data_IF_510512920133
#
_entry.id   IF_510512920133
#
_cell.length_a   1.000
_cell.length_b   1.000
_cell.length_c   1.000
_cell.angle_alpha   90.00
_cell.angle_beta   90.00
_cell.angle_gamma   90.00
#
_symmetry.space_group_name_H-M   'P 1'
#
loop_
_entity.id
_entity.type
_entity.pdbx_description
1 polymer ?
#
# COMPACT_ATOMS: atom_id res chain seq x y z
N UNK A 1 -18.03 4.09 1.44
CA UNK A 1 -17.39 4.62 0.14
C UNK A 1 -16.66 2.82 -0.41
N UNK A 2 -15.58 2.88 0.00
CA UNK A 2 -14.81 1.61 -0.49
C UNK A 2 -15.40 0.37 -0.61
N UNK A 3 -16.62 0.02 0.49
CA UNK A 3 -16.82 -1.61 0.45
C UNK A 3 -18.49 -1.31 -0.32
N UNK A 4 -18.74 -0.05 -0.54
CA UNK A 4 -20.02 0.03 -1.39
C UNK A 4 -20.47 -0.89 -2.73
N UNK A 5 -21.06 -1.85 -2.38
CA UNK A 5 -21.30 -2.69 -3.55
C UNK A 5 -22.01 -2.13 -5.07
N UNK A 6 -23.31 -1.71 -4.47
CA UNK A 6 -23.73 -0.87 -5.71
C UNK A 6 -23.28 0.22 -6.98
N UNK A 7 -23.09 -0.10 -7.90
CA UNK A 7 -22.28 0.95 -8.46
C UNK A 7 -22.82 2.47 -8.08
N UNK A 8 -24.11 2.71 -8.72
CA UNK A 8 -24.93 4.11 -8.21
C UNK A 8 -24.40 4.42 -7.24
N UNK A 9 -24.48 3.99 -5.99
CA UNK A 9 -24.26 4.18 -4.63
C UNK A 9 -23.24 4.73 -4.60
N UNK A 10 -22.13 3.88 -4.63
CA UNK A 10 -20.80 4.02 -4.76
C UNK A 10 -20.23 5.19 -5.91
N UNK A 11 -20.82 5.38 -6.71
CA UNK A 11 -20.36 6.59 -7.98
C UNK A 11 -21.03 8.14 -6.84
N UNK A 12 -22.12 8.25 -6.39
CA UNK A 12 -22.64 9.12 -5.56
C UNK A 12 -21.54 9.36 -4.34
N UNK A 13 -21.51 8.31 -3.51
CA UNK A 13 -20.58 8.75 -2.34
C UNK A 13 -18.91 8.90 -2.77
N UNK A 14 -18.83 8.99 -4.22
CA UNK A 14 -17.31 8.93 -4.54
C UNK A 14 -17.11 10.37 -5.57
N UNK A 15 -18.53 11.02 -5.28
CA UNK A 15 -18.56 12.02 -6.37
C UNK A 15 -18.58 13.38 -4.76
N UNK A 16 -19.04 12.86 -3.89
CA UNK A 16 -18.84 14.18 -2.79
C UNK A 16 -17.29 14.20 -2.11
N UNK A 17 -16.51 13.13 -2.05
CA UNK A 17 -14.71 13.07 -1.51
C UNK A 17 -14.05 12.97 -2.75
N UNK A 18 -14.53 13.44 -4.21
CA UNK A 18 -13.36 13.34 -4.71
C UNK A 18 -13.08 14.55 -4.84
N UNK A 19 -13.44 15.68 -5.16
CA UNK A 19 -13.29 16.97 -5.19
C UNK A 19 -11.64 16.85 -4.35
N UNK A 20 -11.59 17.19 -3.12
CA UNK A 20 -9.95 17.30 -2.56
C UNK A 20 -8.97 15.94 -2.78
N UNK A 21 -9.24 15.27 -4.04
CA UNK A 21 -8.55 14.25 -4.22
C UNK A 21 -7.86 14.41 -5.92
N UNK A 22 -8.41 15.16 -6.72
CA UNK A 22 -8.14 16.24 -7.64
C UNK A 22 -6.89 16.87 -7.82
N UNK A 23 -5.83 16.35 -8.98
CA UNK A 23 -4.53 16.98 -9.02
C UNK A 23 -4.45 17.75 -8.73
N UNK A 24 -5.25 19.01 -9.09
CA UNK A 24 -5.09 20.73 -9.03
C UNK A 24 -5.73 21.25 -7.73
N UNK A 25 -6.49 20.53 -6.78
CA UNK A 25 -5.73 20.08 -5.52
C UNK A 25 -5.44 19.77 -4.28
N UNK A 26 -5.15 18.68 -4.84
CA UNK A 26 -3.72 17.91 -4.16
C UNK A 26 -2.71 18.79 -4.26
N UNK A 27 -2.15 19.03 -5.39
CA UNK A 27 -0.79 19.96 -5.56
C UNK A 27 -0.70 20.86 -4.61
N UNK A 28 -1.77 21.77 -4.19
CA UNK A 28 -1.87 22.39 -2.93
C UNK A 28 -0.92 22.00 -1.40
N UNK A 29 -0.95 20.74 -1.61
CA UNK A 29 -0.40 20.00 0.11
C UNK A 29 0.74 20.01 -0.47
N UNK A 30 1.51 19.87 -1.38
CA UNK A 30 2.79 19.36 -1.74
C UNK A 30 3.81 20.08 -0.55
N UNK A 31 3.43 21.65 -0.32
CA UNK A 31 4.69 22.06 1.03
C UNK A 31 3.97 21.35 2.06
N UNK A 32 3.11 21.05 2.73
CA UNK A 32 2.68 20.33 3.77
C UNK A 32 3.53 18.80 3.61
N UNK A 33 3.34 17.93 2.76
CA UNK A 33 4.01 16.65 2.45
C UNK A 33 5.52 17.36 2.55
N UNK A 34 6.24 18.05 1.97
CA UNK A 34 7.71 18.51 2.31
C UNK A 34 8.06 18.99 3.06
N UNK A 35 6.96 19.91 4.24
CA UNK A 35 7.56 20.26 5.43
C UNK A 35 7.49 18.57 6.34
N UNK A 36 6.26 17.37 6.28
CA UNK A 36 6.52 16.60 6.65
C UNK A 36 8.31 15.62 6.18
N UNK A 37 8.44 15.84 5.06
CA UNK A 37 9.46 15.24 4.79
C UNK A 37 10.63 15.36 5.65
N UNK A 38 11.16 17.05 5.33
CA UNK A 38 12.23 17.57 6.45
C UNK A 38 12.20 17.38 7.43
N UNK A 39 10.88 17.03 8.51
CA UNK A 39 10.82 16.46 9.60
C UNK A 39 11.23 14.91 10.13
N UNK A 40 10.82 14.16 9.18
CA UNK A 40 11.42 13.13 8.76
C UNK A 40 12.62 12.56 9.12
N UNK A 41 13.52 13.54 7.97
CA UNK A 41 14.54 13.40 8.04
C UNK A 41 15.47 13.91 8.67
N UNK A 42 15.02 14.98 10.07
CA UNK A 42 15.66 15.50 10.53
C UNK A 42 15.62 14.37 11.86
N UNK A 43 14.40 13.64 11.92
CA UNK A 43 14.34 12.70 12.88
C UNK A 43 15.38 11.80 12.65
N UNK A 44 15.29 11.43 11.07
CA UNK A 44 16.41 10.18 11.00
C UNK A 44 17.83 10.60 11.10
N UNK A 45 18.47 11.67 10.93
CA UNK A 45 19.66 12.43 11.19
C UNK A 45 19.80 12.06 13.09
N UNK A 46 19.51 12.35 13.44
CA UNK A 46 19.63 12.87 14.82
C UNK A 46 19.43 11.26 15.60
N UNK A 47 18.85 10.74 15.20
CA UNK A 47 18.36 9.11 16.12
C UNK A 47 19.14 8.12 15.27
N UNK A 48 19.45 7.83 14.15
CA UNK A 48 20.50 7.19 13.61
C UNK A 48 21.14 7.18 12.65
N UNK A 49 21.29 8.59 11.94
CA UNK A 49 22.68 8.87 10.95
C UNK A 49 23.50 9.32 11.28
N UNK A 50 23.55 10.34 12.62
CA UNK A 50 24.41 10.52 13.58
C UNK A 50 24.62 9.85 14.44
N UNK A 51 23.99 8.57 14.99
CA UNK A 51 23.87 7.78 16.29
C UNK A 51 25.29 6.83 15.87
N UNK A 52 25.00 6.09 14.14
CA UNK A 52 25.24 4.88 13.89
C UNK A 52 24.33 4.04 14.10
N UNK A 53 23.51 4.26 14.71
CA UNK A 53 22.39 3.11 15.66
C UNK A 53 22.18 2.36 14.67
N UNK A 54 21.72 1.07 14.69
CA UNK A 54 20.49 0.56 13.74
C UNK A 54 19.17 0.47 14.25
N UNK A 55 18.10 0.70 13.37
CA UNK A 55 16.88 0.49 13.29
C UNK A 55 16.15 -0.27 12.26
N UNK A 56 15.04 -0.06 12.79
CA UNK A 56 13.74 -1.02 11.34
C UNK A 56 13.50 -0.06 10.26
N UNK A 57 13.53 0.37 9.06
CA UNK A 57 13.36 1.16 8.34
C UNK A 57 11.73 1.39 8.27
N UNK A 58 11.13 -0.44 8.20
CA UNK A 58 9.99 -0.58 7.23
C UNK A 58 8.57 0.72 8.45
N UNK A 59 9.12 0.51 9.56
CA UNK A 59 8.12 1.28 10.84
C UNK A 59 8.65 3.08 10.44
N UNK A 60 9.61 3.41 9.84
CA UNK A 60 10.32 4.46 9.71
C UNK A 60 9.57 4.98 8.52
N UNK A 61 9.17 4.54 7.76
CA UNK A 61 8.92 4.67 6.22
C UNK A 61 7.17 4.40 6.57
N UNK A 62 6.61 3.95 7.63
CA UNK A 62 5.05 3.87 7.46
C UNK A 62 4.74 5.20 8.45
N UNK A 63 6.12 5.74 9.44
CA UNK A 63 5.39 7.05 10.64
C UNK A 63 4.74 8.17 9.46
N UNK A 64 5.98 8.25 8.07
CA UNK A 64 6.24 9.22 7.00
C UNK A 64 5.02 8.98 6.50
N UNK A 65 4.24 8.20 6.23
CA UNK A 65 2.87 8.11 5.47
C UNK A 65 1.97 8.53 6.62
N UNK A 66 1.81 8.10 7.65
CA UNK A 66 0.71 8.58 8.67
C UNK A 66 0.91 9.93 8.35
N UNK A 67 1.71 10.35 8.66
CA UNK A 67 2.03 11.93 8.99
C UNK A 67 1.47 12.65 7.82
N UNK A 68 1.86 12.24 6.72
CA UNK A 68 1.48 12.87 5.47
C UNK A 68 -0.02 12.93 5.17
N UNK A 69 -0.07 11.81 5.23
CA UNK A 69 -1.87 11.79 4.86
C UNK A 69 -3.00 12.50 5.86
N UNK A 70 -2.27 12.03 7.46
CA UNK A 70 -3.27 12.74 8.69
C UNK A 70 -3.07 13.85 8.31
N UNK A 71 -1.94 14.52 8.07
CA UNK A 71 -1.92 16.58 7.75
C UNK A 71 -2.53 16.95 6.44
N UNK A 72 -2.37 16.10 5.25
CA UNK A 72 -3.27 16.03 4.15
C UNK A 72 -4.87 16.20 4.33
N UNK A 73 -5.58 15.27 4.97
CA UNK A 73 -7.08 14.85 5.55
C UNK A 73 -7.91 15.88 6.50
N UNK A 74 -6.69 15.74 7.81
CA UNK A 74 -6.77 16.48 8.99
C UNK A 74 -6.10 17.78 9.44
N UNK A 75 -5.63 18.69 8.39
CA UNK A 75 -4.99 19.64 8.38
C UNK A 75 -4.00 19.63 9.78
N UNK A 76 -3.96 18.33 10.43
CA UNK A 76 -2.55 18.36 11.27
C UNK A 76 -2.26 16.75 11.11
N UNK A 77 -0.75 16.62 11.16
CA UNK A 77 -0.03 15.03 11.52
C UNK A 77 -0.67 14.59 12.91
N UNK A 78 -0.67 13.51 12.84
CA UNK A 78 -0.73 12.47 13.97
C UNK A 78 0.30 12.54 15.61
N UNK A 79 1.49 12.63 14.35
CA UNK A 79 2.34 12.82 15.12
C UNK A 79 3.62 11.22 15.14
N UNK A 80 3.51 10.42 14.53
CA UNK A 80 4.40 9.49 14.27
C UNK A 80 5.64 9.50 13.97
N UNK A 81 5.70 10.36 13.06
CA UNK A 81 7.59 10.94 13.16
C UNK A 81 8.20 11.60 14.39
N UNK A 82 7.34 12.42 14.81
CA UNK A 82 7.87 13.16 16.71
C UNK A 82 7.69 12.21 17.66
N UNK A 83 6.66 11.06 18.03
CA UNK A 83 6.88 10.17 18.16
C UNK A 83 7.98 9.03 18.40
N UNK A 84 8.28 8.48 17.01
CA UNK A 84 9.29 7.55 16.73
C UNK A 84 8.27 6.56 17.14
N UNK A 85 7.54 6.41 17.14
CA UNK A 85 6.53 4.69 17.19
C UNK A 85 5.19 4.91 17.06
N UNK A 86 4.66 3.38 16.94
CA UNK A 86 3.30 3.50 16.60
C UNK A 86 2.47 4.12 17.26
N UNK A 87 1.37 5.34 16.87
CA UNK A 87 -0.16 6.09 17.81
C UNK A 87 -0.75 4.82 17.46
N UNK A 88 -1.50 4.10 18.34
CA UNK A 88 -2.19 3.56 18.54
C UNK A 88 -3.85 4.59 18.49
N UNK A 89 -3.83 5.69 19.08
CA UNK A 89 -4.83 6.00 19.34
C UNK A 89 -5.15 7.78 18.78
N UNK A 90 -5.68 8.17 18.61
CA UNK A 90 -5.97 9.40 18.30
C UNK A 90 -6.66 10.44 18.95
N UNK A 91 -6.00 12.02 18.88
CA UNK A 91 -6.63 12.89 19.91
C UNK A 91 -8.58 13.00 19.84
N UNK A 92 -8.59 11.97 19.41
CA UNK A 92 -10.18 12.07 18.74
C UNK A 92 -10.62 10.02 19.63
N UNK A 93 -9.79 10.21 20.67
CA UNK A 93 -10.08 8.86 20.90
C UNK A 93 -10.30 7.76 20.09
N UNK A 94 -9.75 7.46 18.48
CA UNK A 94 -10.69 6.54 18.18
C UNK A 94 -9.34 5.91 17.65
N UNK A 95 -9.43 4.26 17.18
CA UNK A 95 -8.42 3.67 16.68
C UNK A 95 -8.03 3.92 15.11
N UNK A 96 -6.54 3.73 15.28
CA UNK A 96 -6.14 4.18 13.68
C UNK A 96 -5.89 3.15 13.33
N UNK A 97 -5.41 1.78 14.13
CA UNK A 97 -4.88 0.58 13.61
C UNK A 97 -6.81 -0.10 13.91
N UNK A 98 -7.27 -0.35 12.70
CA UNK A 98 -8.39 -1.02 12.96
C UNK A 98 -8.33 -2.52 13.61
N UNK A 99 -9.41 -3.03 14.33
CA UNK A 99 -9.50 -4.14 14.97
C UNK A 99 -10.74 -5.41 15.10
N UNK A 100 -10.58 -6.46 14.46
CA UNK A 100 -11.86 -6.88 14.46
C UNK A 100 -12.39 -7.25 15.43
N UNK A 101 -12.31 -6.21 16.83
CA UNK A 101 -13.22 -6.02 17.96
C UNK A 101 -13.71 -4.91 17.33
N UNK A 102 -13.85 -3.69 16.27
CA UNK A 102 -14.06 -2.08 16.01
C UNK A 102 -15.53 -2.72 15.58
N UNK A 103 -16.88 -1.89 15.94
CA UNK A 103 -17.90 -2.06 15.54
C UNK A 103 -18.67 -1.69 14.03
N UNK A 104 -17.66 -1.30 13.67
CA UNK A 104 -18.10 -0.09 12.07
C UNK A 104 -16.90 -0.38 10.57
N UNK A 105 -17.48 -0.31 9.79
CA UNK A 105 -15.95 0.20 8.78
C UNK A 105 -15.74 -1.03 8.37
N UNK A 106 -14.10 -0.88 8.91
CA UNK A 106 -13.03 -2.01 8.30
C UNK A 106 -13.07 -3.07 9.32
N UNK A 107 -13.32 -2.83 10.57
CA UNK A 107 -13.37 -3.65 11.72
C UNK A 107 -14.96 -4.92 11.15
N UNK A 108 -15.61 -4.71 10.63
CA UNK A 108 -16.47 -5.22 9.98
C UNK A 108 -16.01 -6.47 9.24
N UNK A 109 -15.60 -5.72 8.37
CA UNK A 109 -14.54 -6.68 7.12
C UNK A 109 -13.33 -7.43 7.95
N UNK A 110 -12.58 -6.92 9.19
CA UNK A 110 -12.02 -7.91 9.47
C UNK A 110 -12.95 -9.19 10.49
N UNK A 111 -13.84 -8.73 10.96
CA UNK A 111 -14.34 -9.99 11.75
C UNK A 111 -15.25 -10.84 10.40
N UNK A 112 -15.64 -10.32 9.13
CA UNK A 112 -16.25 -11.85 8.38
C UNK A 112 -14.84 -12.21 8.17
N UNK A 113 -13.80 -11.94 8.00
CA UNK A 113 -12.31 -12.10 7.17
C UNK A 113 -12.33 -13.38 8.07
N UNK A 114 -11.99 -13.20 9.95
CA UNK A 114 -11.68 -14.03 10.70
C UNK A 114 -13.06 -15.17 10.88
N UNK A 115 -13.84 -15.17 10.50
CA UNK A 115 -14.84 -15.80 10.65
C UNK A 115 -15.13 -16.70 9.80
N UNK A 116 -14.69 -16.19 8.37
CA UNK A 116 -14.71 -17.36 7.53
C UNK A 116 -13.03 -17.95 7.81
N UNK A 117 -12.18 -17.58 7.87
CA UNK A 117 -11.10 -18.26 7.93
C UNK A 117 -11.42 -18.99 9.19
N UNK A 118 -12.10 -19.08 10.25
CA UNK A 118 -11.88 -20.17 11.21
C UNK A 118 -13.44 -20.84 10.65
N UNK A 119 -14.07 -20.36 9.91
CA UNK A 119 -14.96 -21.50 9.32
C UNK A 119 -14.72 -22.45 8.36
N UNK A 120 -13.76 -22.23 7.39
CA UNK A 120 -12.65 -23.08 6.83
C UNK A 120 -11.53 -24.37 7.20
N UNK A 121 -11.38 -23.39 8.59
CA UNK A 121 -10.12 -24.54 8.94
C UNK A 121 -11.17 -25.44 9.79
N UNK A 122 -12.45 -25.33 9.99
CA UNK A 122 -13.37 -26.36 10.88
C UNK A 122 -13.92 -27.35 9.71
N UNK A 123 -14.41 -26.55 8.07
CA UNK A 123 -14.46 -27.44 6.96
C UNK A 123 -13.41 -28.54 6.73
N UNK A 124 -12.41 -27.79 6.78
CA UNK A 124 -11.02 -28.71 6.36
C UNK A 124 -11.33 -29.89 7.52
N UNK A 125 -11.47 -29.83 8.28
CA UNK A 125 -11.42 -30.65 9.84
C UNK A 125 -12.09 -31.99 9.44
N UNK A 126 -13.51 -31.12 9.22
CA UNK A 126 -14.42 -31.94 8.38
C UNK A 126 -14.59 -32.97 7.53
N UNK A 127 -13.55 -32.73 6.49
CA UNK A 127 -12.86 -33.49 5.40
C UNK A 127 -13.79 -33.01 3.98
N UNK A 128 -14.53 -31.73 4.23
CA UNK A 128 -15.58 -31.00 3.38
C UNK A 128 -14.37 -30.72 1.85
N UNK A 129 -14.89 -31.15 0.69
CA UNK A 129 -14.66 -30.94 -0.44
C UNK A 129 -14.56 -28.94 -0.59
N UNK A 130 -13.67 -27.87 -0.73
CA UNK A 130 -13.70 -27.26 -0.75
C UNK A 130 -13.49 -26.26 -2.37
N UNK A 131 -14.60 -26.05 -3.00
CA UNK A 131 -14.82 -25.87 -4.50
C UNK A 131 -14.25 -24.44 -5.10
N UNK A 132 -14.27 -23.67 -3.65
CA UNK A 132 -14.01 -22.35 -3.89
C UNK A 132 -12.53 -22.01 -3.10
N UNK A 133 -11.73 -21.38 -3.90
CA UNK A 133 -10.41 -20.74 -3.09
C UNK A 133 -10.70 -19.27 -3.06
N UNK A 134 -10.98 -18.83 -1.76
CA UNK A 134 -11.41 -17.43 -1.65
C UNK A 134 -10.20 -17.09 -1.45
N UNK A 135 -9.69 -15.91 -2.81
CA UNK A 135 -8.38 -15.31 -2.70
C UNK A 135 -8.75 -13.65 -2.18
N UNK A 136 -9.20 -13.67 -1.03
CA UNK A 136 -8.58 -12.19 -0.43
C UNK A 136 -7.21 -11.82 -0.82
N UNK A 137 -6.90 -11.30 -1.90
CA UNK A 137 -5.56 -10.89 -2.46
C UNK A 137 -5.83 -9.76 -3.84
N UNK A 138 -5.12 -9.01 -2.50
CA UNK A 138 -5.13 -6.96 -3.03
C UNK A 138 -3.71 -6.71 -3.58
N UNK A 139 -3.69 -5.90 -3.52
CA UNK A 139 -2.40 -5.22 -4.66
C UNK A 139 -2.48 -3.94 -4.79
N UNK A 140 -1.16 -3.04 -4.27
CA UNK A 140 -0.26 -1.60 -4.85
C UNK A 140 0.97 -1.38 -4.72
N UNK A 141 1.14 -0.57 -5.80
CA UNK A 141 2.29 0.23 -5.54
C UNK A 141 3.56 -0.33 -6.10
N UNK A 142 4.62 -0.24 -7.25
CA UNK A 142 5.56 -0.42 -7.93
C UNK A 142 6.13 1.07 -8.00
N UNK A 143 7.46 0.56 -7.93
CA UNK A 143 8.42 1.74 -7.57
C UNK A 143 10.04 1.35 -7.22
N UNK A 144 10.10 0.84 -6.26
CA UNK A 144 11.08 -0.01 -5.51
C UNK A 144 10.99 -1.50 -5.34
N UNK A 145 10.30 -1.74 -5.50
CA UNK A 145 9.76 -3.82 -5.42
C UNK A 145 9.29 -4.71 -6.68
N UNK A 146 10.59 -5.54 -6.93
CA UNK A 146 9.88 -6.54 -7.41
C UNK A 146 10.37 -7.78 -6.53
N UNK A 147 10.85 -7.23 -4.98
CA UNK A 147 11.40 -8.50 -4.38
C UNK A 147 9.63 -8.20 -3.29
N UNK A 148 8.99 -7.31 -3.26
CA UNK A 148 7.63 -7.42 -2.44
C UNK A 148 6.54 -6.20 -2.73
N UNK A 149 5.31 -6.39 -2.28
CA UNK A 149 4.74 -5.84 -2.37
C UNK A 149 4.08 -4.63 -1.29
N UNK A 150 3.84 -2.94 -1.53
CA UNK A 150 3.41 -2.38 -0.57
C UNK A 150 1.98 -1.74 -0.58
N UNK A 151 1.15 -2.21 0.48
CA UNK A 151 -0.32 -2.12 0.89
C UNK A 151 -1.06 -2.12 -0.29
N UNK A 152 -2.44 -2.84 0.15
CA UNK A 152 -3.43 -3.36 -0.36
C UNK A 152 -5.05 -3.17 -0.16
N UNK A 153 -6.27 -3.26 -0.97
CA UNK A 153 -7.32 -2.60 -0.67
C UNK A 153 -8.22 -3.67 -2.01
N UNK A 154 -9.05 -4.86 -1.02
CA UNK A 154 -10.59 -4.33 -1.56
C UNK A 154 -11.06 -3.82 -2.78
N UNK A 155 -10.79 -4.69 -4.09
CA UNK A 155 -12.16 -4.07 -4.75
C UNK A 155 -13.10 -5.15 -5.09
N UNK A 156 -13.98 -5.41 -5.06
CA UNK A 156 -15.23 -6.56 -5.51
C UNK A 156 -15.50 -5.78 -6.99
N UNK A 157 -16.07 -6.82 -7.51
CA UNK A 157 -16.55 -6.24 -9.07
C UNK A 157 -17.76 -5.90 -9.33
N UNK A 158 -17.53 -5.36 -10.68
CA UNK A 158 -18.84 -5.28 -11.56
C UNK A 158 -18.61 -6.49 -12.74
N UNK A 159 -19.74 -7.04 -13.16
CA UNK A 159 -19.87 -7.75 -14.35
C UNK A 159 -18.67 -6.85 -15.27
N UNK A 160 -17.79 -7.70 -15.31
CA UNK A 160 -16.94 -7.53 -16.67
C UNK A 160 -16.64 -9.10 -17.97
N UNK A 161 -17.68 -8.15 -19.29
CA UNK A 161 -17.56 -9.29 -19.85
C UNK A 161 -15.57 -9.33 -20.67
N UNK A 162 -16.09 -10.73 -20.29
CA UNK A 162 -14.27 -11.24 -20.75
C UNK A 162 -14.18 -11.32 -21.58
N UNK A 163 -13.38 -10.96 -22.79
CA UNK A 163 -12.44 -11.30 -23.56
C UNK A 163 -12.93 -12.33 -24.74
N UNK A 164 -12.83 -13.76 -23.52
CA UNK A 164 -13.21 -14.98 -23.70
C UNK A 164 -14.49 -15.29 -24.05
N UNK A 165 -15.56 -14.42 -24.36
CA UNK A 165 -16.90 -14.78 -24.40
C UNK A 165 -17.60 -15.90 -23.63
N UNK A 166 -17.16 -16.19 -22.45
CA UNK A 166 -17.99 -16.89 -21.59
C UNK A 166 -18.57 -15.68 -20.29
N UNK A 167 -19.49 -15.38 -20.14
CA UNK A 167 -20.77 -14.97 -19.34
C UNK A 167 -20.81 -15.72 -18.04
N UNK A 168 -20.51 -14.83 -16.73
CA UNK A 168 -20.72 -15.47 -15.51
C UNK A 168 -21.69 -15.33 -15.13
N UNK A 169 -22.80 -16.10 -14.55
CA UNK A 169 -24.03 -16.29 -13.75
C UNK A 169 -23.88 -14.72 -12.96
N UNK A 170 -25.37 -14.15 -12.72
CA UNK A 170 -25.43 -12.98 -12.08
C UNK A 170 -25.37 -13.77 -10.50
N UNK A 171 -24.40 -12.92 -9.85
CA UNK A 171 -24.36 -13.12 -8.48
C UNK A 171 -22.75 -14.11 -7.91
N UNK A 172 -21.93 -14.08 -9.18
CA UNK A 172 -20.77 -14.26 -8.94
C UNK A 172 -19.85 -13.23 -8.39
N UNK A 173 -18.98 -13.01 -7.46
CA UNK A 173 -17.63 -12.47 -7.36
C UNK A 173 -16.87 -13.02 -7.82
N UNK A 174 -16.10 -12.32 -8.83
CA UNK A 174 -14.81 -12.18 -9.37
C UNK A 174 -13.73 -11.55 -8.55
N UNK A 175 -12.27 -11.95 -8.53
CA UNK A 175 -11.54 -11.02 -7.88
C UNK A 175 -10.15 -10.98 -8.59
N UNK A 176 -9.03 -9.87 -8.88
CA UNK A 176 -8.19 -9.49 -9.86
C UNK A 176 -6.99 -9.72 -8.49
N UNK A 177 -6.10 -10.69 -9.11
CA UNK A 177 -5.06 -10.57 -8.02
C UNK A 177 -3.66 -9.87 -8.81
N UNK A 178 -3.98 -8.68 -8.31
CA UNK A 178 -2.69 -7.88 -9.32
C UNK A 178 -1.44 -8.36 -8.68
N UNK A 179 -1.21 -8.99 -7.70
CA UNK A 179 0.47 -9.50 -7.53
C UNK A 179 0.33 -10.56 -8.42
N UNK A 180 -0.12 -11.69 -8.82
CA UNK A 180 0.26 -12.63 -10.02
C UNK A 180 0.13 -11.89 -10.98
N UNK A 181 -0.85 -10.71 -11.32
CA UNK A 181 -0.83 -9.99 -13.17
C UNK A 181 0.55 -9.33 -13.00
N UNK A 182 0.99 -8.94 -12.10
CA UNK A 182 1.88 -8.17 -12.39
C UNK A 182 3.48 -9.42 -12.13
N UNK A 183 3.38 -10.38 -11.77
CA UNK A 183 4.34 -11.25 -12.21
C UNK A 183 3.84 -12.16 -13.51
N UNK A 184 3.24 -12.19 -14.09
CA UNK A 184 2.61 -12.92 -15.04
C UNK A 184 3.72 -12.81 -16.71
N UNK A 185 4.84 -13.57 -16.56
CA UNK A 185 5.76 -13.88 -17.95
C UNK A 185 5.00 -13.68 -19.08
N UNK A 186 3.82 -13.50 -19.37
CA UNK A 186 3.24 -13.27 -20.51
C UNK A 186 2.99 -12.05 -20.92
N UNK A 187 2.93 -10.88 -19.66
CA UNK A 187 2.96 -9.65 -19.87
C UNK A 187 3.72 -9.18 -19.45
N UNK A 188 4.80 -9.24 -18.08
CA UNK A 188 5.91 -8.63 -18.44
C UNK A 188 7.38 -9.53 -18.91
N UNK A 189 7.45 -10.39 -18.76
CA UNK A 189 8.67 -10.94 -19.35
C UNK A 189 8.93 -12.08 -18.48
N UNK A 190 10.17 -13.27 -18.93
CA UNK A 190 10.24 -14.33 -17.87
C UNK A 190 11.46 -13.42 -16.29
N UNK A 191 11.64 -12.27 -16.50
CA UNK A 191 12.23 -11.50 -15.09
C UNK A 191 11.11 -11.19 -14.82
N UNK A 192 9.92 -11.63 -13.96
CA UNK A 192 9.14 -11.14 -13.13
C UNK A 192 9.52 -11.09 -11.76
N UNK A 193 10.50 -12.08 -11.51
CA UNK A 193 10.32 -12.28 -10.08
C UNK A 193 12.12 -11.92 -9.79
N UNK A 194 12.58 -10.65 -10.70
CA UNK A 194 14.15 -9.98 -10.46
C UNK A 194 13.46 -7.95 -10.75
N UNK A 195 14.66 -8.14 -9.57
CA UNK A 195 14.46 -6.41 -9.50
C UNK A 195 14.90 -6.28 -11.07
N UNK A 196 14.33 -5.24 -11.76
CA UNK A 196 14.94 -4.81 -13.13
C UNK A 196 13.71 -3.20 -12.79
N UNK A 197 14.47 -2.36 -12.58
CA UNK A 197 14.38 -0.84 -12.69
C UNK A 197 14.20 -0.35 -14.29
N UNK A 198 15.40 -1.16 -14.72
CA UNK A 198 15.80 -0.80 -16.25
C UNK A 198 14.25 -1.13 -17.16
N UNK A 199 13.83 -2.23 -16.98
CA UNK A 199 12.65 -3.07 -17.65
C UNK A 199 11.55 -1.83 -18.14
N UNK A 200 11.50 -0.59 -17.09
CA UNK A 200 10.34 0.46 -17.11
C UNK A 200 11.33 1.51 -18.14
N UNK A 201 12.56 1.39 -18.85
CA UNK A 201 13.21 2.65 -19.71
C UNK A 201 12.97 2.77 -21.16
N UNK A 202 12.54 1.01 -21.39
CA UNK A 202 11.94 0.76 -22.73
C UNK A 202 10.51 1.49 -23.10
N UNK A 203 10.55 2.36 -23.56
CA UNK A 203 8.53 3.30 -23.65
C UNK A 203 7.85 2.06 -24.30
N UNK A 204 8.35 1.16 -25.19
CA UNK A 204 7.16 -0.13 -25.27
C UNK A 204 6.90 -1.04 -24.74
N UNK A 205 7.93 -1.04 -23.71
CA UNK A 205 7.49 -2.37 -22.52
C UNK A 205 6.97 -1.46 -21.86
N UNK A 206 7.33 -0.21 -21.20
CA UNK A 206 6.99 0.68 -20.21
C UNK A 206 5.59 1.28 -20.84
N UNK A 207 5.03 1.35 -22.02
CA UNK A 207 3.16 1.17 -22.65
C UNK A 207 2.58 -0.07 -21.88
N UNK A 208 3.52 -0.79 -22.59
CA UNK A 208 2.15 -2.51 -21.88
C UNK A 208 2.33 -2.54 -20.54
N UNK A 209 3.60 -2.31 -19.82
CA UNK A 209 3.74 -2.27 -18.23
C UNK A 209 2.17 -1.37 -17.92
N UNK A 210 2.18 -0.64 -18.06
CA UNK A 210 1.42 0.69 -17.63
C UNK A 210 -0.18 0.13 -18.25
N UNK A 211 -0.61 -1.13 -19.41
CA UNK A 211 -2.15 -1.02 -19.41
C UNK A 211 -2.46 -2.26 -18.80
N UNK A 212 -1.64 -2.59 -18.10
CA UNK A 212 -2.00 -3.61 -16.90
C UNK A 212 -1.62 -3.79 -15.36
N UNK A 213 -1.42 -2.41 -15.47
CA UNK A 213 -0.60 -1.59 -13.72
C UNK A 213 -1.95 -1.68 -13.52
N UNK A 214 -2.27 -2.69 -12.07
CA UNK A 214 -3.06 -2.51 -11.13
C UNK A 214 -2.76 -2.29 -10.08
N UNK A 215 -1.89 -1.83 -10.39
CA UNK A 215 -0.96 -0.96 -8.55
C UNK A 215 -2.19 0.51 -8.22
N UNK A 216 -3.03 0.99 -8.98
CA UNK A 216 -4.55 2.20 -7.99
C UNK A 216 -5.18 1.21 -8.41
N UNK A 217 -5.61 -0.12 -8.68
CA UNK A 217 -6.65 -0.49 -8.91
C UNK A 217 -7.24 0.06 -10.55
N UNK A 218 -8.40 -0.34 -11.15
CA UNK A 218 -9.00 0.24 -12.42
C UNK A 218 -10.06 0.92 -12.60
N UNK A 219 -10.68 1.82 -13.46
CA UNK A 219 -11.62 1.80 -13.94
C UNK A 219 -12.57 3.01 -12.86
N UNK A 220 -13.58 2.99 -12.87
CA UNK A 220 -14.50 3.63 -11.98
C UNK A 220 -14.33 3.67 -10.44
N UNK A 221 -13.44 2.20 -9.73
CA UNK A 221 -13.28 1.82 -8.38
C UNK A 221 -11.69 2.02 -8.28
N UNK A 222 -10.85 2.88 -9.29
CA UNK A 222 -9.66 2.98 -9.02
C UNK A 222 -9.25 4.30 -7.79
N UNK A 223 -7.92 3.97 -6.82
CA UNK A 223 -7.78 4.69 -6.01
C UNK A 223 -8.26 6.21 -6.33
N UNK A 224 -8.84 6.59 -5.39
CA UNK A 224 -8.91 7.71 -4.91
C UNK A 224 -7.49 8.84 -4.82
N UNK A 225 -6.88 8.26 -4.23
CA UNK A 225 -5.17 8.83 -3.53
C UNK A 225 -3.84 8.52 -4.53
N UNK A 226 -4.32 8.30 -5.50
CA UNK A 226 -3.34 7.57 -6.74
C UNK A 226 -2.32 8.39 -6.64
N UNK A 227 -2.62 10.01 -6.67
CA UNK A 227 -1.97 11.12 -7.81
C UNK A 227 -1.28 11.74 -5.62
N UNK A 228 -1.37 11.55 -4.63
CA UNK A 228 -0.99 11.44 -3.57
C UNK A 228 -0.15 10.50 -3.28
N UNK A 229 -0.03 9.32 -3.29
CA UNK A 229 0.32 8.10 -2.81
C UNK A 229 1.93 8.41 -3.91
N UNK A 230 2.00 8.52 -5.19
CA UNK A 230 2.75 8.78 -6.54
C UNK A 230 3.73 9.39 -6.54
N UNK A 231 2.98 11.06 -5.55
CA UNK A 231 3.89 12.59 -5.31
C UNK A 231 5.08 11.77 -3.94
N UNK A 232 4.70 11.50 -3.25
CA UNK A 232 5.20 10.55 -1.94
C UNK A 232 6.12 9.45 -2.63
N UNK A 233 5.61 8.69 -3.20
CA UNK A 233 7.05 7.46 -4.19
C UNK A 233 7.83 8.29 -4.56
N UNK A 234 7.54 8.77 -5.40
CA UNK A 234 8.58 10.45 -6.38
C UNK A 234 9.40 11.00 -5.49
N UNK A 235 9.15 11.24 -4.17
CA UNK A 235 9.79 12.46 -3.83
C UNK A 235 10.78 11.94 -2.48
N UNK A 236 10.26 11.03 -1.75
CA UNK A 236 10.26 10.45 -0.20
C UNK A 236 11.76 9.50 -0.66
N UNK A 237 11.42 8.41 -1.40
CA UNK A 237 13.05 7.69 -1.98
C UNK A 237 13.78 8.38 -2.68
N UNK A 238 13.39 9.03 -3.71
CA UNK A 238 15.08 10.24 -3.98
C UNK A 238 15.97 10.63 -3.00
N UNK A 239 14.83 11.19 -2.21
CA UNK A 239 15.24 12.43 -1.31
C UNK A 239 16.19 11.62 0.11
N UNK A 240 15.69 10.08 0.01
CA UNK A 240 16.57 9.39 1.02
C UNK A 240 17.45 8.97 0.51
N UNK A 241 16.95 8.12 -0.55
CA UNK A 241 18.87 8.33 -1.67
C UNK A 241 19.98 8.68 -2.22
N UNK A 242 19.52 10.27 -2.37
CA UNK A 242 20.14 11.06 -1.96
C UNK A 242 21.09 11.48 -0.66
N UNK A 243 19.97 11.78 0.10
CA UNK A 243 21.04 11.89 1.47
C UNK A 243 21.69 11.07 2.23
N UNK A 244 21.22 9.84 1.81
CA UNK A 244 22.10 8.65 2.60
C UNK A 244 22.75 7.65 2.09
N UNK A 245 23.62 7.08 2.54
CA UNK A 245 23.82 5.51 2.87
C UNK A 245 23.37 4.49 3.76
N UNK A 246 23.03 3.08 3.26
CA UNK A 246 22.27 2.68 4.22
C UNK A 246 23.23 1.08 4.13
N UNK A 247 23.33 0.03 5.05
CA UNK A 247 23.50 -0.55 5.07
C UNK A 247 22.77 -1.80 5.83
N UNK A 248 22.32 -3.23 5.32
CA UNK A 248 21.98 -3.91 6.23
C UNK A 248 22.75 -4.44 7.36
N UNK A 249 21.87 -4.64 8.58
CA UNK A 249 22.28 -5.37 10.13
C UNK A 249 22.77 -6.91 9.95
N UNK A 250 24.06 -7.13 10.00
CA UNK A 250 24.39 -8.53 10.31
C UNK A 250 23.87 -8.87 11.46
N UNK A 251 23.29 -10.38 11.73
CA UNK A 251 22.55 -10.64 12.79
C UNK A 251 20.94 -10.48 13.27
N UNK A 252 20.64 -9.74 12.29
CA UNK A 252 18.65 -8.81 12.65
C UNK A 252 18.08 -10.16 12.20
N UNK A 253 17.31 -10.41 12.10
CA UNK A 253 16.35 -10.93 11.11
C UNK A 253 16.18 -10.74 9.64
N UNK A 254 15.93 -11.75 8.76
CA UNK A 254 15.84 -10.93 7.62
C UNK A 254 14.44 -10.44 7.33
N UNK A 255 14.33 -9.32 6.26
CA UNK A 255 13.23 -8.68 5.76
C UNK A 255 12.23 -9.84 6.01
N UNK A 256 10.82 -9.25 6.15
CA UNK A 256 10.08 -9.90 5.87
C UNK A 256 8.46 -9.59 5.29
N UNK A 257 8.42 -10.26 3.80
CA UNK A 257 6.79 -9.92 3.26
C UNK A 257 5.60 -10.21 4.60
N UNK A 258 4.48 -9.46 4.71
CA UNK A 258 3.11 -9.67 5.61
C UNK A 258 2.18 -9.12 5.08
N UNK A 259 1.29 -9.74 5.05
CA UNK A 259 -0.05 -9.78 4.62
C UNK A 259 -0.84 -9.26 5.77
N UNK A 260 -1.40 -8.27 6.64
CA UNK A 260 -2.42 -8.33 7.76
C UNK A 260 -3.63 -7.32 7.30
N UNK A 261 -4.80 -8.08 6.98
CA UNK A 261 -6.42 -7.23 7.01
C UNK A 261 -6.35 -6.69 5.72
N UNK A 262 -5.33 -7.48 4.59
CA UNK A 262 -5.30 -7.02 3.27
C UNK A 262 -4.36 -6.04 3.05
N UNK A 263 -3.35 -6.00 3.98
CA UNK A 263 -2.30 -4.35 3.86
C UNK A 263 -1.03 -5.61 3.40
N UNK A 264 0.05 -5.47 2.66
CA UNK A 264 1.24 -5.99 2.51
C UNK A 264 1.94 -5.05 2.61
N UNK A 265 3.03 -5.68 3.50
CA UNK A 265 3.99 -4.68 3.93
C UNK A 265 5.66 -5.10 4.68
N UNK A 266 6.21 -4.72 4.21
CA UNK A 266 8.08 -5.22 4.77
C UNK A 266 7.90 -5.22 6.04
N UNK A 267 8.42 -5.58 6.87
CA UNK A 267 8.68 -5.78 8.39
C UNK A 267 10.09 -6.38 8.65
N UNK A 268 11.01 -6.10 9.48
CA UNK A 268 12.11 -6.33 9.80
C UNK A 268 13.47 -5.91 9.39
N UNK A 269 12.98 -4.73 8.39
CA UNK A 269 13.78 -3.79 7.49
C UNK A 269 15.06 -3.25 8.54
N UNK A 270 15.86 -3.95 9.02
CA UNK A 270 16.94 -3.01 9.69
C UNK A 270 18.01 -2.60 8.94
N UNK A 271 18.68 -1.47 9.36
CA UNK A 271 19.45 -0.67 8.57
C UNK A 271 20.15 0.34 9.14
N UNK A 272 21.48 0.46 9.15
CA UNK A 272 22.33 1.57 9.57
C UNK A 272 21.98 2.82 8.58
N UNK A 273 22.42 4.18 8.81
CA UNK A 273 22.29 5.16 8.15
C UNK A 273 24.03 5.96 8.24
N UNK A 274 24.03 6.29 7.15
CA UNK A 274 25.41 7.48 7.38
C UNK A 274 25.06 8.25 5.86
N UNK A 275 25.27 9.79 6.29
CA UNK A 275 25.02 10.71 5.63
C UNK A 275 25.71 10.96 4.69
N UNK A 276 25.40 10.59 3.47
CA UNK A 276 26.37 11.50 2.14
C UNK A 276 27.02 12.65 1.84
N UNK A 277 28.31 12.73 2.20
CA UNK A 277 28.74 13.81 2.03
C UNK A 277 28.16 14.64 0.30
N UNK A 278 27.97 15.94 0.64
CA UNK A 278 27.15 16.27 -0.33
C UNK A 278 27.30 15.75 -1.64
N UNK A 279 26.77 15.33 -2.47
CA UNK A 279 27.23 15.58 -4.24
C UNK A 279 26.95 17.39 -4.85
N UNK A 280 28.23 17.10 -4.69
CA UNK A 280 28.68 18.85 -5.58
C UNK A 280 27.15 18.73 -6.38
#
# INVERSE_FOLDING_TARGET
>A
MFNVRPHKEHAALRRHIAGPYKFSNFKKLEPLMDHRMREWFKRLDEKFAETGDAFDFSWWSLYLAYDVISEAVYGAPFGFIEQGKDIKITPLKKYLVVKSTDDSGMGVLLRFRDNLIDKRLEDMKMGKHIDKVDFLVFTKLCGSAHLGPPFSFDMSLHQVPISTGRLFPPGIEVAVNAWILHRDPALYGEDTEVFCPDCWLNPERAKMFKRYDFTFGYGSRACLGKDIATMKLFKAPLQFLRRYQFERVPGKPEPRFVLHGGIASWIDVWITLRQKSSVK
#
